data_IF_807633009611
#
_entry.id   IF_807633009611
#
_cell.length_a   1.000
_cell.length_b   1.000
_cell.length_c   1.000
_cell.angle_alpha   90.00
_cell.angle_beta   90.00
_cell.angle_gamma   90.00
#
_symmetry.space_group_name_H-M   'P 1'
#
loop_
_entity.id
_entity.type
_entity.pdbx_description
1 polymer ?
#
# COMPACT_ATOMS: atom_id res chain seq x y z
N UNK A 1 7.52 -4.43 7.36
CA UNK A 1 6.23 -4.03 6.42
C UNK A 1 5.55 -4.28 7.56
N UNK A 2 4.30 -3.61 8.11
CA UNK A 2 3.47 -3.55 8.91
C UNK A 2 1.99 -4.19 8.45
N UNK A 3 1.64 -5.68 8.59
CA UNK A 3 0.64 -6.30 7.82
C UNK A 3 -1.23 -5.56 7.90
N UNK A 4 -1.10 -4.25 8.91
CA UNK A 4 -2.27 -4.29 9.26
C UNK A 4 -2.73 -2.94 8.02
N UNK A 5 -1.80 -2.37 7.50
CA UNK A 5 -1.82 -1.46 6.72
C UNK A 5 -2.04 -1.47 5.11
N UNK A 6 -1.70 -2.68 4.56
CA UNK A 6 -1.50 -3.10 3.63
C UNK A 6 -3.25 -3.39 3.34
N UNK A 7 -3.96 -4.19 4.22
CA UNK A 7 -5.61 -4.37 4.74
C UNK A 7 -6.18 -3.44 5.04
N UNK A 8 -5.91 -2.48 5.50
CA UNK A 8 -6.90 -1.34 5.68
C UNK A 8 -6.53 -0.05 4.32
N UNK A 9 -5.72 -0.27 3.56
CA UNK A 9 -5.65 0.72 2.41
C UNK A 9 -6.42 0.14 0.84
N UNK A 10 -7.52 1.39 0.70
CA UNK A 10 -7.64 0.77 -1.15
C UNK A 10 -7.33 0.61 -1.91
N UNK A 11 -7.02 -0.56 -2.80
CA UNK A 11 -6.00 -0.73 -3.36
C UNK A 11 -6.45 0.55 -5.19
N UNK A 12 -7.93 0.75 -5.04
CA UNK A 12 -8.43 1.56 -6.26
C UNK A 12 -7.95 3.00 -5.86
N UNK A 13 -8.00 3.47 -4.78
CA UNK A 13 -7.41 4.61 -4.60
C UNK A 13 -6.40 5.07 -3.59
N UNK A 14 -5.87 4.48 -2.53
CA UNK A 14 -4.83 4.64 -2.30
C UNK A 14 -5.46 4.74 -0.65
N UNK A 15 -6.69 5.39 -0.33
CA UNK A 15 -7.48 6.08 0.74
C UNK A 15 -7.48 4.25 1.69
N UNK A 16 -7.57 5.31 3.16
CA UNK A 16 -7.54 4.20 3.77
C UNK A 16 -9.48 3.83 4.29
N UNK A 17 -9.78 2.75 4.07
CA UNK A 17 -11.03 1.85 4.24
C UNK A 17 -11.33 1.58 5.20
N UNK A 18 -12.60 0.56 5.72
CA UNK A 18 -13.08 -0.15 6.90
C UNK A 18 -12.78 -1.40 5.96
N UNK A 19 -11.82 -1.99 7.29
CA UNK A 19 -11.87 -3.75 7.43
C UNK A 19 -13.14 -4.72 8.20
N UNK A 20 -13.63 -5.40 7.92
CA UNK A 20 -14.45 -6.07 8.60
C UNK A 20 -14.41 -7.60 8.37
N UNK A 21 -13.17 -8.32 8.73
CA UNK A 21 -13.48 -9.82 8.76
C UNK A 21 -12.73 -9.50 7.23
N UNK A 22 -13.70 -10.84 6.15
CA UNK A 22 -13.27 -10.85 4.93
C UNK A 22 -13.72 -9.60 3.98
N UNK A 23 -14.65 -8.66 4.53
CA UNK A 23 -15.01 -7.47 3.83
C UNK A 23 -14.45 -6.06 4.12
N UNK A 24 -14.05 -5.48 2.77
CA UNK A 24 -13.82 -4.19 3.08
C UNK A 24 -14.27 -3.27 2.56
N UNK A 25 -14.41 -1.72 2.68
CA UNK A 25 -15.01 -0.81 1.86
C UNK A 25 -14.71 0.75 2.23
N UNK A 26 -14.45 0.94 1.32
CA UNK A 26 -13.24 2.26 0.81
C UNK A 26 -14.68 3.56 0.79
N UNK A 27 -14.82 4.09 1.74
CA UNK A 27 -15.64 5.53 1.83
C UNK A 27 -15.21 6.62 0.90
N UNK A 28 -14.20 6.81 0.38
CA UNK A 28 -13.70 7.44 -0.54
C UNK A 28 -14.29 7.18 -1.89
N UNK A 29 -13.45 6.03 -2.77
CA UNK A 29 -14.05 5.77 -4.06
C UNK A 29 -15.28 4.69 -3.97
N UNK A 30 -15.77 4.43 -3.19
CA UNK A 30 -17.10 3.49 -2.61
C UNK A 30 -16.47 2.16 -3.09
N UNK A 31 -15.51 1.84 -3.48
CA UNK A 31 -15.08 0.29 -3.88
C UNK A 31 -14.91 -0.93 -2.58
N UNK A 32 -15.93 -1.31 -2.76
CA UNK A 32 -16.05 -2.53 -1.39
C UNK A 32 -15.86 -4.12 -2.34
N UNK A 33 -15.46 -5.16 -1.20
CA UNK A 33 -15.49 -6.44 -2.07
C UNK A 33 -14.38 -7.14 -0.77
N UNK A 34 -14.03 -8.28 -1.14
CA UNK A 34 -13.02 -9.28 -0.56
C UNK A 34 -11.99 -8.34 0.13
N UNK A 35 -11.49 -8.55 1.46
CA UNK A 35 -10.54 -7.77 2.22
C UNK A 35 -8.89 -8.15 1.22
N UNK A 36 -9.14 -9.69 1.54
CA UNK A 36 -7.57 -10.26 1.42
C UNK A 36 -7.25 -10.28 -0.47
N UNK A 37 -8.41 -10.39 -1.06
CA UNK A 37 -8.45 -9.65 -2.81
C UNK A 37 -7.23 -8.02 -2.70
N UNK A 38 -8.16 -7.17 -1.78
CA UNK A 38 -7.92 -5.54 -1.71
C UNK A 38 -5.98 -5.95 -1.11
N UNK A 39 -6.40 -6.20 -0.04
CA UNK A 39 -4.61 -6.62 0.43
C UNK A 39 -3.65 -7.27 -0.80
N UNK A 40 -4.21 -8.03 -1.08
CA UNK A 40 -3.02 -8.99 -2.61
C UNK A 40 -3.15 -8.24 -3.61
N UNK A 41 -3.72 -7.00 -3.98
CA UNK A 41 -3.44 -5.98 -4.89
C UNK A 41 -2.51 -5.02 -4.54
N UNK A 42 -2.51 -4.85 -3.38
CA UNK A 42 -1.89 -3.84 -2.45
C UNK A 42 -0.40 -4.28 -2.57
N UNK A 43 -0.37 -5.77 -2.53
CA UNK A 43 1.04 -6.13 -2.08
C UNK A 43 1.24 -6.41 -3.20
N UNK A 44 0.74 -6.84 -4.68
CA UNK A 44 1.25 -7.11 -5.97
C UNK A 44 1.70 -5.53 -6.26
N UNK A 45 0.90 -4.48 -6.11
CA UNK A 45 1.60 -2.95 -6.51
C UNK A 45 2.86 -2.81 -6.02
N UNK A 46 3.13 -3.08 -4.61
CA UNK A 46 4.64 -2.87 -3.47
C UNK A 46 5.96 -3.89 -4.23
N UNK A 47 5.20 -4.98 -4.57
CA UNK A 47 6.17 -5.91 -5.07
C UNK A 47 6.78 -5.30 -6.36
N UNK A 48 6.21 -4.96 -7.39
CA UNK A 48 6.61 -3.50 -8.59
C UNK A 48 7.90 -2.70 -8.22
N UNK A 49 8.05 -2.24 -7.03
CA UNK A 49 8.74 -0.82 -6.60
C UNK A 49 10.13 -1.78 -5.96
N UNK A 50 10.01 -2.74 -5.39
CA UNK A 50 11.37 -3.04 -4.90
C UNK A 50 12.22 -3.99 -5.32
N UNK A 51 12.33 -4.32 -6.67
CA UNK A 51 13.27 -4.77 -7.51
C UNK A 51 14.24 -3.87 -8.60
N UNK A 52 13.90 -2.53 -7.84
CA UNK A 52 14.77 -1.59 -8.89
C UNK A 52 16.33 -0.83 -8.64
N UNK A 53 17.12 -1.25 -8.83
CA UNK A 53 18.59 -0.39 -8.41
C UNK A 53 18.54 0.41 -9.44
N UNK A 54 17.55 1.88 -8.38
CA UNK A 54 18.04 3.64 -9.53
C UNK A 54 16.92 4.24 -9.43
N UNK A 55 16.89 4.82 -8.81
CA UNK A 55 16.27 6.40 -9.55
C UNK A 55 14.84 6.55 -9.73
N UNK A 56 14.25 7.23 -9.15
CA UNK A 56 12.68 7.11 -9.06
C UNK A 56 11.74 8.15 -10.26
N UNK A 57 11.50 8.12 -11.57
CA UNK A 57 11.01 8.86 -12.34
C UNK A 57 9.67 8.09 -13.04
N UNK A 58 8.72 8.90 -12.51
CA UNK A 58 7.54 8.15 -13.42
C UNK A 58 7.00 6.74 -12.42
N UNK A 59 6.06 6.66 -11.78
CA UNK A 59 4.52 7.37 -11.51
C UNK A 59 4.20 6.26 -9.63
N UNK A 60 3.81 7.91 -9.52
CA UNK A 60 2.89 7.28 -7.64
C UNK A 60 1.50 7.46 -8.08
N UNK A 61 0.86 6.81 -7.32
CA UNK A 61 0.53 6.11 -5.60
C UNK A 61 -0.51 5.36 -5.66
N UNK A 62 -0.05 4.24 -4.46
CA UNK A 62 -0.85 4.04 -3.48
C UNK A 62 -0.62 3.86 -2.04
N UNK A 63 -1.12 4.95 -1.36
CA UNK A 63 -1.06 6.30 -1.44
C UNK A 63 0.70 7.01 -1.57
N UNK A 64 1.10 7.47 -2.15
CA UNK A 64 2.55 7.39 -2.22
C UNK A 64 3.40 6.51 -1.37
N UNK A 65 3.67 5.27 -2.16
CA UNK A 65 4.21 4.04 -1.84
C UNK A 65 3.45 3.35 -0.94
N UNK A 66 2.78 3.94 0.13
CA UNK A 66 1.34 3.73 0.78
C UNK A 66 1.88 4.75 2.28
N UNK A 67 2.44 5.37 2.11
CA UNK A 67 3.04 6.91 2.65
C UNK A 67 4.50 7.22 2.69
N UNK A 68 5.78 5.88 2.74
CA UNK A 68 7.00 6.15 2.56
C UNK A 68 7.25 4.74 2.51
N UNK A 69 8.24 4.26 2.51
CA UNK A 69 9.56 3.31 3.26
C UNK A 69 9.75 4.25 4.66
N UNK A 70 9.11 4.82 5.39
CA UNK A 70 9.05 5.80 6.00
C UNK A 70 9.74 5.77 7.30
N UNK A 71 10.67 4.59 7.65
CA UNK A 71 11.73 4.82 8.73
C UNK A 71 12.47 3.89 8.11
N UNK A 72 13.39 3.72 6.86
CA UNK A 72 14.61 3.29 6.66
C UNK A 72 15.56 3.57 8.05
N UNK A 73 16.19 2.65 9.30
CA UNK A 73 16.92 3.57 9.52
C UNK A 73 18.38 4.22 8.47
N UNK A 74 18.40 5.47 8.57
CA UNK A 74 19.91 5.58 7.93
C UNK A 74 20.80 4.70 8.44
N UNK A 75 21.27 4.07 7.86
CA UNK A 75 22.29 3.41 8.46
C UNK A 75 23.48 4.26 8.18
N UNK A 76 24.35 5.14 9.10
CA UNK A 76 24.89 6.02 9.52
C UNK A 76 26.33 5.00 9.07
N UNK A 77 27.14 4.72 8.53
CA UNK A 77 28.92 4.31 8.52
C UNK A 77 28.87 5.47 9.41
N UNK A 78 29.37 5.51 10.53
CA UNK A 78 30.50 5.69 11.64
C UNK A 78 31.08 7.23 11.04
#
# INVERSE_FOLDING_TARGET
>A
MDPAYTSQTCHQCGEHGIRNGKSFKCHVCGWSGDADFNGAKNIAFLGRYVDRPGGSEGLPSIKAVLSGLLKAPVFRPE
#
